data_IF_251656430787
#
_entry.id   IF_251656430787
#
_cell.length_a   1.000
_cell.length_b   1.000
_cell.length_c   1.000
_cell.angle_alpha   90.00
_cell.angle_beta   90.00
_cell.angle_gamma   90.00
#
_symmetry.space_group_name_H-M   'P 1'
#
loop_
_entity.id
_entity.type
_entity.pdbx_description
1 polymer ?
#
# COMPACT_ATOMS: atom_id res chain seq x y z
N UNK A 1 2.01 -2.74 -27.53
CA UNK A 1 2.49 -1.95 -26.34
C UNK A 1 3.59 -0.69 -26.93
N UNK A 2 2.98 0.92 -26.13
CA UNK A 2 3.86 1.75 -26.56
C UNK A 2 4.84 1.91 -25.18
N UNK A 3 5.72 2.74 -25.18
CA UNK A 3 6.76 3.03 -24.02
C UNK A 3 6.06 3.03 -22.52
N UNK A 4 4.87 4.14 -22.74
CA UNK A 4 4.28 4.08 -21.77
C UNK A 4 3.44 3.52 -21.04
N UNK A 5 2.69 2.79 -21.86
CA UNK A 5 1.94 1.47 -21.41
C UNK A 5 3.58 0.41 -20.47
N UNK A 6 4.30 0.45 -21.16
CA UNK A 6 5.06 -0.49 -20.58
C UNK A 6 5.62 -0.03 -19.17
N UNK A 7 5.92 1.70 -19.04
CA UNK A 7 6.36 2.12 -17.53
C UNK A 7 5.16 1.81 -16.77
N UNK A 8 3.88 2.02 -17.07
CA UNK A 8 2.85 1.99 -15.97
C UNK A 8 2.63 0.66 -15.97
N UNK A 9 3.03 -0.73 -16.84
CA UNK A 9 2.58 -1.93 -16.06
C UNK A 9 3.70 -2.42 -15.20
N UNK A 10 5.35 -1.60 -15.69
CA UNK A 10 6.29 -1.79 -14.71
C UNK A 10 6.44 -1.14 -13.09
N UNK A 11 5.81 0.04 -12.90
CA UNK A 11 5.24 1.08 -12.20
C UNK A 11 3.92 0.12 -11.05
N UNK A 12 3.04 -0.59 -11.58
CA UNK A 12 2.55 -1.28 -10.92
C UNK A 12 2.36 -2.35 -10.62
N UNK A 13 3.56 -3.08 -11.38
CA UNK A 13 4.39 -4.70 -11.00
C UNK A 13 4.99 -4.24 -10.00
N UNK A 14 5.71 -3.13 -9.52
CA UNK A 14 6.89 -2.93 -8.85
C UNK A 14 6.09 -2.53 -7.05
N UNK A 15 4.62 -1.46 -7.47
CA UNK A 15 4.01 -1.43 -6.06
C UNK A 15 3.42 -2.66 -5.33
N UNK A 16 2.94 -3.73 -6.35
CA UNK A 16 2.34 -5.09 -6.37
C UNK A 16 3.66 -6.01 -4.86
N UNK A 17 5.00 -6.01 -5.93
CA UNK A 17 6.05 -6.20 -5.03
C UNK A 17 5.86 -5.87 -3.70
N UNK A 18 5.96 -4.51 -3.97
CA UNK A 18 6.64 -3.76 -2.35
C UNK A 18 5.21 -4.06 -1.41
N UNK A 19 4.23 -4.13 -1.93
CA UNK A 19 3.02 -4.32 -1.15
C UNK A 19 3.23 -5.90 -0.46
N UNK A 20 3.90 -6.98 -1.41
CA UNK A 20 4.03 -8.54 -0.82
C UNK A 20 4.78 -8.55 0.06
N UNK A 21 6.43 -7.67 -0.19
CA UNK A 21 7.03 -8.17 0.51
C UNK A 21 6.70 -7.41 2.23
N UNK A 22 6.08 -6.36 2.33
CA UNK A 22 5.26 -5.38 3.40
C UNK A 22 4.40 -6.64 3.98
N UNK A 23 3.50 -7.16 3.16
CA UNK A 23 2.74 -8.44 3.87
C UNK A 23 3.62 -9.45 4.24
N UNK A 24 4.48 -10.03 3.72
CA UNK A 24 5.83 -11.22 4.52
C UNK A 24 6.77 -10.33 5.35
N UNK A 25 6.48 -9.13 5.55
CA UNK A 25 7.37 -8.35 6.97
C UNK A 25 6.52 -8.53 7.97
N UNK A 26 5.13 -8.09 7.79
CA UNK A 26 3.98 -8.41 8.57
C UNK A 26 3.71 -9.55 8.89
N UNK A 27 3.72 -10.70 8.48
CA UNK A 27 3.70 -12.25 8.75
C UNK A 27 4.22 -12.64 9.88
N UNK A 28 4.39 -13.18 11.13
CA UNK A 28 4.70 -13.69 12.06
C UNK A 28 5.22 -15.03 11.54
N UNK A 29 6.03 -15.02 10.81
CA UNK A 29 7.09 -16.48 10.47
C UNK A 29 8.67 -16.71 11.04
N UNK A 30 8.30 -17.61 11.98
CA UNK A 30 9.35 -18.05 12.63
C UNK A 30 11.20 -18.16 12.37
N UNK A 31 10.82 -17.97 11.01
CA UNK A 31 12.33 -18.29 10.15
C UNK A 31 13.29 -16.94 10.11
N UNK A 32 11.95 -15.83 9.99
CA UNK A 32 12.81 -14.72 9.95
C UNK A 32 12.28 -13.69 10.99
N UNK A 33 13.82 -13.08 11.52
CA UNK A 33 14.13 -12.33 12.33
C UNK A 33 13.02 -10.98 12.66
N UNK A 34 13.12 -10.47 13.48
CA UNK A 34 12.55 -8.83 13.36
C UNK A 34 13.07 -7.92 12.68
N UNK A 35 14.47 -8.10 12.60
CA UNK A 35 15.11 -7.00 11.51
C UNK A 35 14.91 -7.22 10.43
N UNK A 36 14.56 -8.29 9.89
CA UNK A 36 14.49 -8.79 8.63
C UNK A 36 13.12 -8.66 7.81
N UNK A 37 12.14 -8.89 8.54
CA UNK A 37 11.11 -8.43 8.92
C UNK A 37 10.62 -6.93 8.71
N UNK A 38 11.17 -6.21 9.36
CA UNK A 38 11.16 -4.62 9.43
C UNK A 38 11.74 -4.40 8.23
N UNK A 39 13.17 -4.72 7.66
CA UNK A 39 13.81 -4.32 6.47
C UNK A 39 12.94 -4.81 5.37
N UNK A 40 12.37 -5.53 5.26
CA UNK A 40 11.32 -6.13 3.83
C UNK A 40 9.80 -5.29 4.06
N UNK A 41 9.36 -4.28 4.80
CA UNK A 41 8.33 -3.39 5.65
C UNK A 41 8.69 -2.09 4.53
N UNK A 42 9.88 -1.85 5.14
CA UNK A 42 11.07 -0.61 4.77
C UNK A 42 11.27 -0.62 3.29
N UNK A 43 12.09 -1.95 2.32
CA UNK A 43 12.24 -1.85 1.09
C UNK A 43 11.06 -1.80 0.37
N UNK A 44 10.03 -2.87 1.09
CA UNK A 44 8.36 -2.67 0.04
C UNK A 44 8.05 -1.08 0.11
N UNK A 45 7.93 -0.39 1.22
CA UNK A 45 7.84 1.06 1.29
C UNK A 45 8.43 1.55 0.32
N UNK A 46 9.94 1.50 0.14
CA UNK A 46 10.16 2.62 -0.72
C UNK A 46 10.03 1.86 -2.20
N UNK A 47 10.03 0.76 -2.39
CA UNK A 47 9.78 0.39 -3.96
C UNK A 47 8.48 1.04 -4.40
N UNK A 48 7.37 1.15 -3.29
CA UNK A 48 6.19 1.24 -3.45
C UNK A 48 5.95 3.14 -3.99
N UNK A 49 6.54 3.97 -3.11
CA UNK A 49 7.19 5.39 -3.17
C UNK A 49 7.39 5.74 -4.52
N UNK A 50 8.88 5.05 -4.84
CA UNK A 50 9.04 5.18 -5.93
C UNK A 50 8.42 5.36 -6.87
N UNK A 51 7.64 3.78 -6.95
CA UNK A 51 6.79 3.62 -8.43
C UNK A 51 5.58 4.65 -8.65
N UNK A 52 5.08 4.53 -7.64
CA UNK A 52 4.20 5.31 -7.00
C UNK A 52 4.02 6.81 -7.98
N UNK A 53 5.30 7.14 -7.29
CA UNK A 53 5.90 8.41 -7.45
C UNK A 53 6.02 8.90 -9.44
N UNK A 54 6.68 8.05 -10.10
CA UNK A 54 6.69 7.46 -11.43
C UNK A 54 5.12 7.10 -12.02
N UNK A 55 4.28 6.65 -11.37
CA UNK A 55 2.94 6.29 -11.75
C UNK A 55 1.75 7.71 -11.60
N UNK A 56 2.49 8.56 -11.28
CA UNK A 56 1.42 10.13 -10.85
C UNK A 56 1.58 10.61 -12.38
N UNK A 57 3.29 10.46 -12.88
CA UNK A 57 3.70 11.11 -13.96
C UNK A 57 3.07 10.68 -15.55
N UNK A 58 2.92 9.56 -15.19
CA UNK A 58 1.94 8.72 -16.35
C UNK A 58 0.93 9.28 -16.30
N UNK A 59 0.16 9.55 -15.35
CA UNK A 59 -1.56 9.95 -14.79
C UNK A 59 -1.47 10.97 -15.15
N UNK A 60 -1.57 12.16 -16.04
CA UNK A 60 -1.05 12.91 -16.56
C UNK A 60 -2.39 13.84 -17.27
N UNK A 61 -3.17 12.64 -17.48
CA UNK A 61 -4.83 13.07 -18.40
C UNK A 61 -5.90 12.72 -17.08
N UNK A 62 -5.66 12.00 -16.01
CA UNK A 62 -6.70 12.02 -14.79
C UNK A 62 -6.33 12.38 -14.15
N UNK A 63 -7.08 13.48 -13.35
CA UNK A 63 -6.43 14.13 -12.23
C UNK A 63 -7.04 13.28 -10.93
N UNK A 64 -8.31 12.60 -10.85
CA UNK A 64 -8.48 11.70 -10.04
C UNK A 64 -7.52 10.96 -9.48
N UNK A 65 -7.22 10.17 -10.49
CA UNK A 65 -5.82 8.96 -10.58
C UNK A 65 -4.44 9.58 -10.01
N UNK A 66 -4.28 11.01 -10.45
CA UNK A 66 -3.12 11.61 -9.81
C UNK A 66 -3.25 11.94 -8.31
N UNK A 67 -4.57 12.37 -7.82
CA UNK A 67 -4.79 13.10 -6.63
C UNK A 67 -4.55 11.79 -6.18
N UNK A 68 -5.22 10.41 -6.18
CA UNK A 68 -5.11 9.25 -5.28
C UNK A 68 -3.85 8.52 -5.56
N UNK A 69 -2.84 8.51 -6.45
CA UNK A 69 -1.83 8.21 -6.14
C UNK A 69 -0.79 8.70 -5.50
N UNK A 70 -1.26 10.73 -5.32
CA UNK A 70 -0.67 11.06 -4.51
C UNK A 70 -0.34 10.70 -2.72
N UNK A 71 -1.82 10.65 -2.67
CA UNK A 71 -1.83 10.16 -1.54
C UNK A 71 -1.56 8.80 -0.79
N UNK A 72 -1.58 8.27 -2.04
CA UNK A 72 -0.59 6.88 -1.05
C UNK A 72 0.60 7.06 -1.35
N UNK A 73 1.33 7.92 -2.34
CA UNK A 73 2.84 8.18 -2.02
C UNK A 73 3.04 9.20 -0.68
N UNK A 74 2.33 9.81 -0.32
CA UNK A 74 2.33 10.64 0.58
C UNK A 74 2.33 9.97 2.28
N UNK A 75 1.22 9.02 1.92
CA UNK A 75 1.06 8.00 3.08
C UNK A 75 2.56 7.03 2.78
N UNK A 76 2.93 6.65 2.17
CA UNK A 76 4.12 5.58 2.33
C UNK A 76 5.52 6.20 2.42
N UNK A 77 5.36 7.70 2.24
CA UNK A 77 6.83 8.04 2.16
C UNK A 77 6.85 8.65 3.78
N UNK A 78 5.68 8.73 3.74
CA UNK A 78 5.40 9.63 5.49
C UNK A 78 6.25 8.55 6.56
N UNK A 79 5.70 7.20 5.68
CA UNK A 79 6.17 6.16 6.54
C UNK A 79 7.71 5.49 6.57
N UNK A 80 8.50 5.90 5.24
CA UNK A 80 9.65 5.65 5.13
C UNK A 80 10.21 6.48 5.66
N UNK A 81 10.14 7.78 6.01
CA UNK A 81 10.60 8.98 6.71
C UNK A 81 11.14 8.52 7.86
N UNK A 82 9.98 7.78 8.59
CA UNK A 82 9.87 7.01 10.28
C UNK A 82 11.36 6.33 10.06
N UNK A 83 11.90 5.63 9.49
CA UNK A 83 12.74 4.05 9.41
C UNK A 83 13.87 5.44 9.35
N UNK A 84 13.98 6.17 8.35
CA UNK A 84 15.20 7.19 8.08
C UNK A 84 15.65 8.15 9.56
N UNK A 85 14.58 8.16 10.37
CA UNK A 85 14.99 8.93 11.61
C UNK A 85 15.00 8.87 12.78
N UNK A 86 15.31 7.45 12.46
CA UNK A 86 15.20 6.85 13.91
C UNK A 86 14.38 6.81 15.05
N UNK A 87 12.98 6.69 14.61
CA UNK A 87 11.96 7.30 15.69
C UNK A 87 11.99 5.82 16.29
N UNK A 88 12.17 6.06 17.56
CA UNK A 88 12.15 4.47 18.52
C UNK A 88 10.40 4.23 19.17
N UNK A 89 9.87 5.37 19.01
CA UNK A 89 8.68 5.43 19.89
C UNK A 89 7.52 4.67 19.01
N UNK A 90 7.29 3.37 19.25
CA UNK A 90 6.13 2.41 18.51
C UNK A 90 4.78 3.29 18.57
N UNK A 91 4.72 3.58 19.76
CA UNK A 91 2.81 4.13 19.25
C UNK A 91 3.06 5.62 18.55
N UNK A 92 4.19 6.61 18.01
CA UNK A 92 4.38 7.44 17.40
C UNK A 92 4.30 6.83 15.64
N UNK A 93 4.97 5.62 15.65
CA UNK A 93 4.92 4.63 14.85
C UNK A 93 3.75 3.74 14.53
N UNK A 94 3.27 3.67 15.45
CA UNK A 94 1.68 2.80 15.12
C UNK A 94 0.43 4.26 14.49
N UNK A 95 0.79 5.27 14.99
CA UNK A 95 -0.67 6.20 15.02
C UNK A 95 -0.08 6.85 13.37
N UNK A 96 1.09 6.76 13.25
CA UNK A 96 1.78 6.88 11.68
C UNK A 96 1.43 5.90 10.49
N UNK A 97 1.32 5.03 10.73
CA UNK A 97 0.90 3.77 10.40
C UNK A 97 -0.56 3.89 9.74
N UNK A 98 -1.49 4.43 10.81
CA UNK A 98 -2.66 4.45 10.81
C UNK A 98 -3.10 5.28 9.64
N UNK A 99 -2.17 6.71 10.32
CA UNK A 99 -2.39 7.63 9.08
C UNK A 99 -2.24 7.68 7.70
N UNK A 100 -0.79 6.51 7.48
CA UNK A 100 -0.67 6.05 6.07
C UNK A 100 -2.21 5.26 5.34
N UNK A 101 -2.20 4.40 6.21
CA UNK A 101 -3.66 3.48 5.56
C UNK A 101 -4.87 4.17 5.50
N UNK A 102 -5.22 5.06 6.51
CA UNK A 102 -6.22 5.95 6.27
C UNK A 102 -6.02 6.70 4.71
N UNK A 103 -4.90 7.55 4.34
CA UNK A 103 -4.68 7.56 2.88
C UNK A 103 -5.21 7.58 2.49
N UNK A 104 -4.39 5.66 1.82
CA UNK A 104 -5.11 4.85 0.93
C UNK A 104 -6.37 4.38 0.75
N UNK A 105 -6.88 4.26 2.19
CA UNK A 105 -8.28 4.30 2.23
C UNK A 105 -9.06 5.96 1.32
N UNK A 106 -9.12 6.78 1.76
CA UNK A 106 -9.43 8.04 0.74
C UNK A 106 -8.87 8.00 -0.31
N UNK A 107 -7.40 7.52 -0.76
CA UNK A 107 -7.13 7.39 -2.10
C UNK A 107 -7.94 6.72 -2.48
N UNK A 108 -8.45 5.07 -2.36
CA UNK A 108 -9.56 4.24 -3.03
C UNK A 108 -10.64 5.23 -3.22
N UNK A 109 -11.34 6.09 -2.17
CA UNK A 109 -12.82 6.78 -2.65
C UNK A 109 -12.55 7.69 -3.07
N UNK A 110 -11.35 8.54 -3.60
CA UNK A 110 -11.12 9.84 -4.33
C UNK A 110 -10.89 8.93 -5.95
N UNK A 111 -10.19 8.25 -5.72
CA UNK A 111 -10.40 7.19 -7.43
C UNK A 111 -11.57 6.45 -8.04
N UNK A 112 -12.41 6.27 -7.04
CA UNK A 112 -13.52 5.44 -7.45
C UNK A 112 -14.31 6.68 -7.55
N UNK A 113 -14.33 8.02 -7.55
CA UNK A 113 -15.50 9.14 -8.14
C UNK A 113 -15.16 9.05 -9.77
N UNK A 114 -14.01 8.85 -10.64
CA UNK A 114 -14.02 8.92 -11.92
C UNK A 114 -14.31 7.78 -12.27
N UNK A 115 -16.28 8.08 -13.64
CA UNK A 115 -16.75 7.09 -13.74
C UNK A 115 -16.09 6.46 -14.67
N UNK A 116 -14.96 6.39 -15.42
CA UNK A 116 -13.93 5.33 -16.19
C UNK A 116 -13.92 4.77 -15.68
N UNK A 117 -13.26 5.00 -14.36
CA UNK A 117 -12.80 3.56 -13.24
C UNK A 117 -14.00 2.48 -13.41
N UNK A 118 -14.99 2.96 -13.05
CA UNK A 118 -15.69 1.82 -12.93
C UNK A 118 -16.04 1.00 -14.26
N UNK A 119 -16.16 1.13 -15.70
CA UNK A 119 -15.86 0.64 -16.56
C UNK A 119 -14.78 -0.93 -16.92
N UNK A 120 -14.21 -1.16 -15.69
CA UNK A 120 -13.50 -2.45 -15.69
C UNK A 120 -13.92 -2.97 -14.30
N UNK A 121 -14.33 -4.28 -14.28
CA UNK A 121 -14.47 -5.06 -13.23
C UNK A 121 -13.31 -5.20 -12.17
N UNK A 122 -11.72 -5.50 -12.93
CA UNK A 122 -10.53 -5.28 -12.15
C UNK A 122 -10.53 -4.47 -11.20
N UNK A 123 -10.42 -3.05 -11.90
CA UNK A 123 -10.30 -1.89 -11.16
C UNK A 123 -11.20 -1.45 -9.69
N UNK A 124 -12.62 -2.03 -10.13
CA UNK A 124 -13.33 -2.31 -9.36
C UNK A 124 -12.91 -2.90 -7.95
N UNK A 125 -12.63 -4.34 -8.04
CA UNK A 125 -12.49 -5.46 -6.81
C UNK A 125 -11.41 -5.40 -6.39
N UNK A 126 -10.40 -4.71 -7.28
CA UNK A 126 -8.45 -4.26 -6.63
C UNK A 126 -8.32 -3.11 -5.68
N UNK A 127 -9.30 -2.24 -6.32
CA UNK A 127 -9.81 -0.97 -5.39
C UNK A 127 -10.38 -1.38 -3.80
N UNK A 128 -11.48 -2.21 -4.42
CA UNK A 128 -12.26 -2.20 -2.97
C UNK A 128 -11.42 -3.36 -1.72
N UNK A 129 -10.42 -4.30 -2.80
CA UNK A 129 -9.73 -5.06 -1.68
C UNK A 129 -8.15 -4.49 -1.04
N UNK A 130 -7.77 -3.11 -1.98
CA UNK A 130 -7.18 -2.22 -1.72
C UNK A 130 -7.69 -1.78 -0.06
N UNK A 131 -8.62 -0.87 -0.44
CA UNK A 131 -9.51 0.06 0.93
C UNK A 131 -10.14 -0.95 1.87
N UNK A 132 -10.66 -2.15 2.12
CA UNK A 132 -11.02 -2.90 2.82
C UNK A 132 -9.60 -3.24 3.91
N UNK A 133 -8.20 -3.72 2.75
CA UNK A 133 -7.35 -4.22 3.63
C UNK A 133 -6.94 -3.29 4.08
N UNK A 134 -6.24 -2.13 4.29
CA UNK A 134 -6.35 -0.51 4.54
C UNK A 134 -7.41 -0.17 5.75
N UNK A 135 -8.39 -0.86 5.83
CA UNK A 135 -9.14 -0.47 7.03
C UNK A 135 -8.84 -1.71 7.98
N UNK A 136 -8.79 -2.68 7.68
CA UNK A 136 -8.83 -3.91 8.72
C UNK A 136 -7.58 -3.59 9.82
N UNK A 137 -6.13 -2.82 8.91
CA UNK A 137 -5.20 -2.72 8.92
C UNK A 137 -5.43 -1.68 10.30
N UNK A 138 -6.34 -0.48 9.54
CA UNK A 138 -6.54 0.24 10.79
C UNK A 138 -6.74 0.24 12.42
N UNK A 139 -7.63 -1.11 11.67
CA UNK A 139 -8.54 -1.27 13.07
C UNK A 139 -7.66 -2.42 13.96
N UNK A 140 -6.66 -3.74 13.12
CA UNK A 140 -5.31 -4.12 14.14
C UNK A 140 -4.44 -3.03 14.37
N UNK A 141 -3.97 -2.22 14.45
CA UNK A 141 -3.41 -1.08 14.67
C UNK A 141 -4.24 0.20 15.60
N UNK A 142 -5.01 0.33 16.03
CA UNK A 142 -5.63 0.77 16.91
C UNK A 142 -6.06 0.22 17.84
N UNK A 143 -6.32 -0.96 17.93
CA UNK A 143 -6.28 -2.26 19.21
C UNK A 143 -4.42 -2.46 19.43
N UNK A 144 -3.80 -2.51 18.77
CA UNK A 144 -2.52 -2.23 19.85
C UNK A 144 -2.41 -1.02 20.33
N UNK A 145 -3.15 0.05 20.12
CA UNK A 145 -2.65 1.08 20.80
C UNK A 145 -3.67 1.52 22.11
N UNK A 146 -4.50 1.15 22.08
CA UNK A 146 -5.69 0.79 22.65
C UNK A 146 -5.72 -0.68 23.87
N UNK A 147 -5.10 -1.64 23.54
CA UNK A 147 -5.09 -2.51 24.24
C UNK A 147 -3.24 -3.56 24.21
N UNK A 148 -2.43 -2.92 23.58
CA UNK A 148 -1.34 -3.31 24.03
C UNK A 148 -0.41 -2.70 25.39
N UNK A 149 0.26 -3.77 26.01
CA UNK A 149 1.56 -3.41 26.81
C UNK A 149 2.51 -3.61 25.90
N UNK A 150 2.65 -4.08 24.38
CA UNK A 150 3.76 -4.46 24.00
C UNK A 150 3.14 -4.39 22.74
N UNK A 151 4.01 -3.36 21.78
CA UNK A 151 2.91 -2.50 20.46
C UNK A 151 3.97 -3.24 19.24
N UNK A 152 5.07 -3.78 19.44
CA UNK A 152 5.60 -4.53 18.68
C UNK A 152 5.21 -5.95 18.15
N UNK A 153 4.36 -6.18 18.88
CA UNK A 153 3.23 -7.57 18.63
C UNK A 153 2.75 -7.76 16.84
N UNK A 154 3.16 -8.97 16.71
CA UNK A 154 2.12 -9.24 14.75
C UNK A 154 0.82 -9.16 15.95
N UNK A 155 0.13 -8.33 14.65
CA UNK A 155 -1.60 -7.90 15.07
C UNK A 155 -2.07 -9.20 13.90
N UNK A 156 -2.76 -9.96 13.82
CA UNK A 156 -3.47 -10.75 12.88
C UNK A 156 -4.51 -10.10 12.21
N UNK A 157 -4.94 -9.04 12.68
CA UNK A 157 -5.82 -8.05 11.62
C UNK A 157 -4.61 -7.28 10.63
N UNK A 158 -3.69 -6.60 11.37
CA UNK A 158 -2.88 -6.16 10.25
C UNK A 158 -2.26 -6.82 9.02
N UNK A 159 -1.84 -7.83 9.58
CA UNK A 159 -1.17 -9.03 8.43
C UNK A 159 -2.26 -9.71 7.52
N UNK A 160 -3.62 -9.82 7.70
CA UNK A 160 -4.92 -10.03 6.65
C UNK A 160 -4.69 -9.01 6.31
N UNK A 161 -4.98 -7.64 6.81
CA UNK A 161 -5.17 -5.99 5.82
C UNK A 161 -4.33 -6.05 4.97
N UNK A 162 -3.12 -6.48 5.15
CA UNK A 162 -1.75 -6.43 4.18
C UNK A 162 -1.85 -7.29 3.12
N UNK A 163 -2.07 -8.26 3.21
CA UNK A 163 -2.32 -9.65 2.35
C UNK A 163 -3.65 -9.39 1.41
N UNK A 164 -4.59 -8.64 1.99
CA UNK A 164 -5.75 -8.41 1.44
C UNK A 164 -5.54 -6.76 0.11
N UNK A 165 -4.76 -6.45 1.04
CA UNK A 165 -3.89 -5.04 -0.14
C UNK A 165 -3.03 -5.68 -0.91
N UNK A 166 -2.32 -6.73 -0.81
CA UNK A 166 -1.12 -7.09 -1.98
C UNK A 166 -2.01 -7.89 -2.68
N UNK A 167 -3.16 -8.67 -2.41
CA UNK A 167 -3.74 -9.48 -3.65
C UNK A 167 -4.86 -8.03 -4.13
N UNK A 168 -4.90 -6.98 -3.80
CA UNK A 168 -5.98 -5.77 -4.88
C UNK A 168 -5.17 -5.30 -5.15
N UNK A 169 -3.86 -5.46 -5.01
CA UNK A 169 -2.84 -4.70 -6.17
C UNK A 169 -2.19 -5.29 -7.19
N UNK A 170 -2.18 -6.82 -7.26
CA UNK A 170 -1.79 -8.00 -7.61
C UNK A 170 -2.45 -8.06 -8.86
N UNK A 171 -4.65 -7.89 -8.41
CA UNK A 171 -5.92 -7.85 -9.18
C UNK A 171 -5.84 -6.51 -10.66
N UNK A 172 -5.22 -5.33 -9.60
CA UNK A 172 -5.24 -3.94 -10.45
C UNK A 172 -3.81 -4.26 -11.57
N UNK A 173 -3.33 -4.65 -11.07
CA UNK A 173 -1.49 -5.06 -12.21
C UNK A 173 -2.24 -5.85 -13.36
N UNK A 174 -2.23 -7.22 -12.85
CA UNK A 174 -2.69 -7.86 -13.78
C UNK A 174 -3.74 -7.55 -15.00
N UNK A 175 -4.54 -7.07 -14.29
CA UNK A 175 -5.63 -6.80 -15.23
C UNK A 175 -5.28 -5.05 -16.03
N UNK A 176 -4.30 -4.29 -15.44
CA UNK A 176 -3.77 -3.61 -16.66
C UNK A 176 -3.10 -4.50 -18.01
N UNK A 177 -2.09 -4.88 -17.79
CA UNK A 177 -1.63 -6.09 -18.30
C UNK A 177 -2.37 -6.47 -18.95
N UNK A 178 -3.32 -7.38 -18.80
CA UNK A 178 -4.25 -7.88 -19.91
C UNK A 178 -4.63 -7.12 -20.59
N UNK A 179 -4.68 -5.65 -20.57
CA UNK A 179 -5.30 -4.22 -21.70
C UNK A 179 -3.97 -3.99 -22.70
N UNK A 180 -2.88 -4.55 -21.92
CA UNK A 180 -1.68 -3.91 -23.02
C UNK A 180 -1.04 -4.64 -23.88
N UNK A 181 -1.30 -6.30 -24.01
CA UNK A 181 -0.95 -7.21 -24.49
C UNK A 181 -1.40 -7.18 -25.55
#
# INVERSE_FOLDING_TARGET
MNRKELSEDFALLSITIGKVMAAIGQTPIKTLDRETQDQLILLGSIIQVGAGAALIDLASNNPSKQLGLALTVIGYGSFVLQFIRDEDDDRILLKRAISSNLKEVLASFVVATDPIFWRKMYRIIGTLLVCIGNSIQVMGRNRLLTKGEDYTLFDHLVTFGTWMEAGGSAILTLGTIDETL
#
